data_IF_727052909842
#
_entry.id   IF_727052909842
#
_cell.length_a   1.000
_cell.length_b   1.000
_cell.length_c   1.000
_cell.angle_alpha   90.00
_cell.angle_beta   90.00
_cell.angle_gamma   90.00
#
_symmetry.space_group_name_H-M   'P 1'
#
loop_
_entity.id
_entity.type
_entity.pdbx_description
1 polymer ?
#
# COMPACT_ATOMS: atom_id res chain seq x y z
N UNK A 1 5.73 -13.11 8.98
CA UNK A 1 3.67 -13.12 8.09
C UNK A 1 3.25 -14.17 8.56
N UNK A 2 2.35 -13.57 8.89
CA UNK A 2 0.84 -14.00 9.37
C UNK A 2 0.14 -14.54 8.28
N UNK A 3 -0.83 -15.76 8.31
CA UNK A 3 -1.56 -16.27 7.41
C UNK A 3 -2.75 -15.53 7.64
N UNK A 4 -4.01 -14.62 7.37
CA UNK A 4 -5.29 -14.23 7.63
C UNK A 4 -6.64 -15.64 8.02
N UNK A 5 -6.13 -15.61 6.39
CA UNK A 5 -7.56 -16.80 5.14
C UNK A 5 -6.36 -17.09 4.75
N UNK A 6 -7.41 -18.09 3.81
CA UNK A 6 -6.14 -18.98 2.70
C UNK A 6 -5.94 -17.87 1.55
N UNK A 7 -5.01 -18.02 1.05
CA UNK A 7 -4.51 -17.39 0.12
C UNK A 7 -4.20 -15.93 0.62
N UNK A 8 -4.00 -15.82 1.66
CA UNK A 8 -4.57 -14.08 2.25
C UNK A 8 -3.30 -13.98 3.48
N UNK A 9 -2.18 -13.34 3.59
CA UNK A 9 -0.97 -13.20 4.48
C UNK A 9 -0.89 -11.74 4.51
N UNK A 10 -0.47 -11.51 5.53
CA UNK A 10 0.19 -10.16 6.42
C UNK A 10 1.56 -10.18 6.58
N UNK A 11 2.35 -9.43 6.23
CA UNK A 11 4.07 -9.38 6.76
C UNK A 11 4.72 -8.13 6.57
N UNK A 12 5.39 -8.02 7.07
CA UNK A 12 6.71 -6.79 7.50
C UNK A 12 7.27 -6.95 6.06
N UNK A 13 7.95 -5.14 5.59
CA UNK A 13 9.14 -5.39 4.80
C UNK A 13 10.18 -6.83 4.65
N UNK A 14 10.37 -7.34 5.59
CA UNK A 14 10.90 -8.09 5.98
C UNK A 14 11.02 -9.69 5.39
N UNK A 15 9.71 -9.27 5.79
CA UNK A 15 9.02 -10.52 4.87
C UNK A 15 8.78 -10.71 3.31
N UNK A 16 8.23 -9.92 3.12
CA UNK A 16 9.09 -9.51 1.54
C UNK A 16 9.83 -9.89 0.86
N UNK A 17 10.69 -8.99 1.64
CA UNK A 17 12.19 -9.06 0.96
C UNK A 17 12.97 -10.40 0.79
N UNK A 18 12.68 -10.80 1.96
CA UNK A 18 13.28 -12.74 2.18
C UNK A 18 12.45 -13.63 1.25
N UNK A 19 11.13 -13.64 1.44
CA UNK A 19 10.41 -14.98 0.92
C UNK A 19 9.29 -14.27 -0.07
N UNK A 20 8.66 -13.06 0.23
CA UNK A 20 7.68 -12.63 -1.56
C UNK A 20 8.16 -12.30 -2.79
N UNK A 21 9.59 -11.52 -2.27
CA UNK A 21 9.82 -11.03 -3.51
C UNK A 21 10.34 -11.59 -5.22
N UNK A 22 10.36 -12.98 -4.82
CA UNK A 22 10.90 -14.02 -5.75
C UNK A 22 9.93 -15.18 -5.44
N UNK A 23 8.47 -14.78 -5.47
CA UNK A 23 7.68 -15.98 -5.64
C UNK A 23 6.61 -14.76 -6.99
N UNK A 24 6.72 -15.49 -8.03
CA UNK A 24 6.27 -14.51 -9.03
C UNK A 24 4.45 -15.10 -9.43
N UNK A 25 4.05 -16.04 -8.28
CA UNK A 25 2.76 -16.63 -8.24
C UNK A 25 2.02 -15.61 -7.35
N UNK A 26 2.55 -15.13 -6.23
CA UNK A 26 2.11 -14.33 -5.71
C UNK A 26 1.58 -12.51 -6.04
N UNK A 27 0.49 -12.31 -6.10
CA UNK A 27 0.07 -10.93 -5.84
C UNK A 27 0.02 -9.86 -4.77
N UNK A 28 0.92 -9.15 -4.59
CA UNK A 28 1.58 -8.16 -3.26
C UNK A 28 0.83 -6.55 -3.23
N UNK A 29 0.18 -6.23 -2.16
CA UNK A 29 -0.04 -4.83 -1.85
C UNK A 29 0.84 -4.30 -1.03
N UNK A 30 1.46 -3.48 -1.33
CA UNK A 30 2.36 -2.44 -0.59
C UNK A 30 2.10 -1.72 -0.12
N UNK A 31 1.24 -2.10 1.10
CA UNK A 31 0.55 -0.88 1.69
C UNK A 31 1.71 -0.16 2.65
N UNK A 32 2.62 0.67 2.02
CA UNK A 32 3.07 1.41 2.70
C UNK A 32 4.01 2.33 1.54
N UNK A 33 4.33 3.49 2.44
CA UNK A 33 4.68 4.75 1.28
C UNK A 33 6.29 4.68 0.86
N UNK A 34 6.95 4.29 2.10
CA UNK A 34 8.67 3.74 2.32
C UNK A 34 8.32 2.53 2.03
N UNK A 35 9.99 1.78 1.74
CA UNK A 35 10.19 2.27 0.19
C UNK A 35 9.56 2.02 -0.86
N UNK A 36 8.73 1.15 -0.82
CA UNK A 36 8.28 0.62 -2.38
C UNK A 36 7.57 1.94 -3.06
N UNK A 37 6.26 2.74 -2.29
CA UNK A 37 5.85 3.70 -3.66
C UNK A 37 6.70 4.98 -3.73
N UNK A 38 7.96 5.26 -2.54
CA UNK A 38 8.76 5.75 -2.99
C UNK A 38 9.48 5.55 -4.17
N UNK A 39 10.05 4.28 -4.21
CA UNK A 39 10.94 4.09 -5.02
C UNK A 39 9.82 3.71 -6.96
N UNK A 40 8.71 3.56 -6.71
CA UNK A 40 7.89 3.24 -7.34
C UNK A 40 8.00 4.63 -8.72
N UNK A 41 7.73 5.94 -7.84
CA UNK A 41 7.85 7.17 -8.55
C UNK A 41 9.12 7.53 -8.92
N UNK A 42 10.01 7.61 -7.99
CA UNK A 42 11.65 7.91 -8.03
C UNK A 42 11.44 9.32 -7.39
N UNK A 43 10.54 9.55 -6.19
CA UNK A 43 10.65 11.00 -5.76
C UNK A 43 11.84 11.21 -4.70
N UNK A 44 12.28 11.96 -4.46
CA UNK A 44 13.41 11.96 -3.10
C UNK A 44 12.78 12.80 -2.32
N UNK A 45 11.94 13.63 -1.78
CA UNK A 45 11.16 14.95 -1.35
C UNK A 45 10.57 13.92 -0.48
N UNK A 46 9.62 14.75 0.42
CA UNK A 46 8.93 14.45 2.11
C UNK A 46 7.97 13.66 1.05
N UNK A 47 7.34 13.87 -0.09
CA UNK A 47 5.92 13.65 -0.30
C UNK A 47 6.22 13.52 -1.93
N UNK A 48 5.26 12.31 -2.52
CA UNK A 48 5.05 12.21 -4.12
C UNK A 48 4.32 13.72 -4.74
N UNK A 49 4.68 14.06 -5.73
CA UNK A 49 4.08 15.30 -6.30
C UNK A 49 2.86 14.90 -6.36
N UNK A 50 1.55 15.80 -5.82
CA UNK A 50 -0.11 15.85 -6.08
C UNK A 50 -0.48 15.61 -7.24
N UNK A 51 0.19 15.83 -8.18
CA UNK A 51 -0.28 15.93 -9.71
C UNK A 51 0.58 14.79 -10.71
N UNK A 52 1.33 13.62 -9.85
CA UNK A 52 1.56 12.79 -10.14
C UNK A 52 0.01 11.66 -10.56
N UNK A 53 0.20 11.44 -11.71
CA UNK A 53 -1.04 10.63 -12.13
C UNK A 53 -0.78 8.71 -11.36
N UNK A 54 0.08 8.76 -10.67
CA UNK A 54 -0.07 7.72 -9.61
C UNK A 54 0.52 7.63 -8.28
N UNK A 55 -0.36 9.14 -7.91
CA UNK A 55 0.38 9.55 -6.35
C UNK A 55 -0.60 8.62 -5.43
N UNK A 56 -1.64 8.32 -5.60
CA UNK A 56 -2.03 7.67 -4.67
C UNK A 56 -2.17 5.92 -4.64
N UNK A 57 -1.69 5.17 -6.26
CA UNK A 57 -1.68 3.86 -6.29
C UNK A 57 -0.77 4.05 -7.62
N UNK A 58 0.22 3.17 -7.48
CA UNK A 58 1.10 2.78 -8.83
C UNK A 58 0.91 1.24 -9.07
N UNK A 59 0.59 0.85 -10.05
CA UNK A 59 0.62 -0.74 -10.62
C UNK A 59 2.00 -0.94 -11.54
N UNK A 60 2.76 -2.33 -10.60
CA UNK A 60 4.05 -2.39 -11.82
C UNK A 60 3.52 -4.32 -11.53
N UNK A 61 3.61 -4.92 -12.90
CA UNK A 61 3.09 -6.42 -12.71
C UNK A 61 1.55 -6.77 -11.94
N UNK A 62 2.33 -7.81 -10.36
CA UNK A 62 1.88 -8.46 -9.71
C UNK A 62 2.06 -7.80 -8.34
N UNK A 63 2.07 -6.40 -8.38
CA UNK A 63 2.34 -5.34 -7.21
C UNK A 63 1.59 -4.14 -7.45
N UNK A 64 0.24 -4.19 -6.14
CA UNK A 64 -0.02 -3.00 -5.97
C UNK A 64 0.61 -2.29 -4.79
N UNK A 65 1.21 -0.75 -5.60
CA UNK A 65 1.82 0.03 -4.66
C UNK A 65 1.13 1.40 -4.13
N UNK A 66 1.02 0.99 -2.75
CA UNK A 66 -0.11 2.80 -2.11
C UNK A 66 1.03 3.56 -1.57
N UNK A 67 0.38 4.80 -2.05
CA UNK A 67 0.81 5.88 -1.22
C UNK A 67 0.07 6.17 0.52
N UNK A 68 0.46 5.63 1.06
CA UNK A 68 -0.72 5.34 3.04
C UNK A 68 -0.59 7.43 3.05
N UNK A 69 -1.65 7.85 2.69
CA UNK A 69 -1.39 9.32 3.19
C UNK A 69 -2.30 9.55 4.25
N UNK A 70 -1.50 10.38 5.41
CA UNK A 70 -2.69 10.69 6.27
C UNK A 70 -3.79 11.76 5.56
N UNK A 71 -5.09 10.97 5.55
CA UNK A 71 -6.37 12.23 4.80
C UNK A 71 -6.69 13.18 5.94
N UNK A 72 -7.15 14.56 6.47
CA UNK A 72 -7.46 14.83 7.73
C UNK A 72 -8.93 13.90 7.79
N UNK A 73 -9.12 13.98 9.05
CA UNK A 73 -10.36 13.21 9.41
C UNK A 73 -11.82 13.19 8.73
N UNK A 74 -12.43 12.16 8.60
CA UNK A 74 -13.49 12.33 7.39
C UNK A 74 -14.48 13.08 9.36
N UNK A 75 -15.36 13.47 8.15
CA UNK A 75 -16.13 14.17 9.47
C UNK A 75 -17.36 12.80 9.49
N UNK A 76 -16.74 12.65 10.46
CA UNK A 76 -17.76 11.39 10.69
C UNK A 76 -19.35 12.43 11.06
N UNK A 77 -20.24 12.02 10.07
CA UNK A 77 -21.79 12.56 9.73
C UNK A 77 -22.33 11.90 11.05
N UNK A 78 -22.75 11.92 12.15
CA UNK A 78 -23.12 11.59 13.02
C UNK A 78 -24.16 10.66 12.46
N UNK A 79 -23.97 9.56 13.49
CA UNK A 79 -24.81 8.53 12.77
C UNK A 79 -26.28 8.42 12.94
N UNK A 80 -26.44 8.27 11.72
CA UNK A 80 -27.78 7.92 11.54
C UNK A 80 -28.29 7.43 12.47
N UNK A 81 -29.56 6.85 13.39
CA UNK A 81 -30.38 6.19 14.17
C UNK A 81 -30.82 5.03 12.88
N UNK A 82 -30.06 3.80 13.27
CA UNK A 82 -30.84 2.21 12.47
C UNK A 82 -31.25 2.00 13.65
N UNK A 83 -32.61 2.67 13.91
CA UNK A 83 -33.77 1.84 14.42
C UNK A 83 -34.25 0.46 13.33
#
# INVERSE_FOLDING_TARGET
MIQIHQFLHVGSEHDYEKVVRHRPDWRVVHACKDPYHRQALGYSGRDAPKSHPEYLIARREHRLILNLVDAPAPRLHPKGDYR
#
